data_IF_341477972923
#
_entry.id   IF_341477972923
#
_cell.length_a   1.000
_cell.length_b   1.000
_cell.length_c   1.000
_cell.angle_alpha   90.00
_cell.angle_beta   90.00
_cell.angle_gamma   90.00
#
_symmetry.space_group_name_H-M   'P 1'
#
loop_
_entity.id
_entity.type
_entity.pdbx_description
1 polymer ?
#
# COMPACT_ATOMS: atom_id res chain seq x y z
N UNK A 1 -15.84 -23.11 -51.09
CA UNK A 1 -14.20 -22.76 -50.32
C UNK A 1 -14.72 -22.21 -48.80
N UNK A 2 -14.01 -23.25 -47.97
CA UNK A 2 -13.47 -22.42 -46.55
C UNK A 2 -12.75 -21.63 -46.85
N UNK A 3 -13.56 -20.24 -46.59
CA UNK A 3 -13.02 -18.77 -46.27
C UNK A 3 -12.69 -18.76 -44.57
N UNK A 4 -12.12 -19.08 -44.10
CA UNK A 4 -11.58 -18.76 -43.15
C UNK A 4 -11.94 -17.22 -42.41
N UNK A 5 -12.60 -16.50 -42.07
CA UNK A 5 -12.76 -15.61 -41.33
C UNK A 5 -11.81 -15.36 -39.94
N UNK A 6 -10.99 -14.38 -39.74
CA UNK A 6 -10.65 -14.35 -38.09
C UNK A 6 -11.75 -13.17 -37.82
N UNK A 7 -12.19 -13.16 -36.43
CA UNK A 7 -13.18 -11.97 -35.65
C UNK A 7 -11.69 -11.87 -34.67
N UNK A 8 -11.36 -10.84 -34.28
CA UNK A 8 -10.33 -10.02 -33.82
C UNK A 8 -11.60 -9.34 -32.53
N UNK A 9 -11.63 -9.61 -31.12
CA UNK A 9 -12.30 -8.75 -30.13
C UNK A 9 -11.01 -7.87 -29.55
N UNK A 10 -11.55 -7.05 -29.02
CA UNK A 10 -10.54 -6.15 -28.29
C UNK A 10 -11.70 -5.75 -27.10
N UNK A 11 -10.80 -5.56 -26.25
CA UNK A 11 -11.31 -5.56 -24.75
C UNK A 11 -10.74 -4.44 -24.13
N UNK A 12 -11.61 -3.45 -23.55
CA UNK A 12 -11.25 -2.37 -22.55
C UNK A 12 -10.40 -2.78 -21.13
N UNK A 13 -9.48 -2.92 -20.77
CA UNK A 13 -8.97 -3.02 -19.44
C UNK A 13 -10.27 -3.19 -18.43
N UNK A 14 -10.01 -4.44 -17.42
CA UNK A 14 -10.98 -4.55 -16.25
C UNK A 14 -10.75 -4.22 -15.06
N UNK A 15 -10.61 -2.79 -14.62
CA UNK A 15 -10.42 -2.35 -13.50
C UNK A 15 -11.35 -2.91 -12.31
N UNK A 16 -12.52 -3.45 -12.34
CA UNK A 16 -13.46 -3.96 -11.67
C UNK A 16 -13.01 -5.89 -11.38
N UNK A 17 -14.23 -6.08 -10.55
CA UNK A 17 -14.01 -7.95 -10.56
C UNK A 17 -13.70 -8.62 -11.31
N UNK A 18 -13.60 -9.95 -11.90
CA UNK A 18 -13.94 -11.11 -12.90
C UNK A 18 -15.30 -11.05 -13.66
N UNK A 19 -15.12 -10.49 -14.93
CA UNK A 19 -16.01 -10.64 -15.76
C UNK A 19 -16.03 -11.83 -16.77
N UNK A 20 -17.52 -11.81 -17.40
CA UNK A 20 -17.52 -12.62 -18.16
C UNK A 20 -18.63 -12.17 -19.19
N UNK A 21 -18.81 -13.00 -20.92
CA UNK A 21 -19.69 -12.69 -21.14
C UNK A 21 -19.97 -14.02 -22.79
N UNK A 22 -20.80 -13.81 -22.91
CA UNK A 22 -21.19 -15.15 -24.37
C UNK A 22 -21.58 -14.18 -25.21
N UNK A 23 -20.51 -14.66 -26.30
CA UNK A 23 -20.31 -13.73 -27.99
C UNK A 23 -21.54 -14.98 -28.73
N UNK A 24 -22.65 -14.63 -29.51
CA UNK A 24 -23.31 -15.39 -30.48
C UNK A 24 -22.64 -15.12 -31.83
N UNK A 25 -22.50 -16.48 -32.50
CA UNK A 25 -21.87 -15.85 -33.86
C UNK A 25 -23.29 -16.66 -34.51
N UNK A 26 -23.77 -15.65 -35.56
CA UNK A 26 -25.28 -15.82 -36.44
C UNK A 26 -24.67 -16.55 -37.69
N UNK A 27 -25.35 -17.05 -38.50
CA UNK A 27 -25.08 -17.01 -40.11
C UNK A 27 -26.62 -17.66 -40.92
N UNK A 28 -26.62 -17.22 -41.76
CA UNK A 28 -27.81 -17.92 -42.79
C UNK A 28 -27.70 -18.37 -43.92
N UNK A 29 -27.79 -19.40 -44.48
CA UNK A 29 -27.83 -19.85 -46.04
C UNK A 29 -29.20 -19.60 -46.72
N UNK A 30 -29.81 -18.83 -46.29
CA UNK A 30 -31.21 -17.97 -46.56
C UNK A 30 -32.42 -18.57 -46.15
N UNK A 31 -32.27 -19.80 -45.69
CA UNK A 31 -33.25 -20.99 -45.44
C UNK A 31 -33.57 -21.59 -43.61
N UNK A 32 -32.38 -21.51 -43.34
CA UNK A 32 -32.06 -21.41 -41.84
C UNK A 32 -31.26 -20.95 -41.40
N UNK A 33 -31.19 -20.42 -40.06
CA UNK A 33 -30.15 -19.91 -39.12
C UNK A 33 -29.49 -20.97 -38.71
N UNK A 34 -28.18 -20.62 -38.44
CA UNK A 34 -27.24 -21.46 -38.03
C UNK A 34 -26.23 -20.53 -36.26
N UNK A 35 -26.32 -21.13 -35.23
CA UNK A 35 -25.94 -20.35 -34.29
C UNK A 35 -24.91 -20.74 -33.77
N UNK A 36 -23.75 -20.38 -33.39
CA UNK A 36 -22.69 -20.91 -32.77
C UNK A 36 -22.42 -19.99 -30.98
N UNK A 37 -21.92 -20.26 -30.09
CA UNK A 37 -21.41 -19.44 -28.83
C UNK A 37 -20.25 -19.14 -28.44
N UNK A 38 -19.32 -18.60 -27.87
CA UNK A 38 -18.04 -18.50 -27.14
C UNK A 38 -18.43 -17.98 -25.85
N UNK A 39 -17.85 -18.42 -24.51
CA UNK A 39 -17.53 -17.42 -23.79
C UNK A 39 -16.35 -16.96 -23.97
N UNK A 40 -16.29 -15.55 -23.09
CA UNK A 40 -15.09 -14.57 -22.84
C UNK A 40 -15.33 -14.78 -21.46
N UNK A 41 -14.11 -14.69 -21.02
CA UNK A 41 -13.58 -14.39 -19.82
C UNK A 41 -12.73 -13.20 -19.83
N UNK A 42 -12.44 -12.53 -18.72
CA UNK A 42 -11.89 -11.43 -18.75
C UNK A 42 -11.36 -11.20 -17.34
N UNK A 43 -10.46 -11.78 -16.79
CA UNK A 43 -9.91 -11.01 -14.81
C UNK A 43 -9.70 -10.04 -14.98
N UNK A 44 -10.04 -9.32 -13.59
CA UNK A 44 -10.40 -8.19 -13.21
C UNK A 44 -8.18 -8.00 -12.89
N UNK A 45 -7.98 -6.63 -13.16
CA UNK A 45 -7.10 -6.36 -12.69
C UNK A 45 -7.50 -5.63 -10.90
N UNK A 46 -6.02 -6.31 -10.21
CA UNK A 46 -5.74 -5.69 -8.44
C UNK A 46 -5.30 -4.37 -8.83
N UNK A 47 -6.18 -3.88 -8.23
CA UNK A 47 -6.00 -2.16 -8.02
C UNK A 47 -5.24 -1.75 -6.73
N UNK A 48 -3.65 -1.38 -7.05
CA UNK A 48 -3.64 -0.81 -5.76
C UNK A 48 -4.15 0.21 -5.09
N UNK A 49 -4.40 0.25 -3.60
CA UNK A 49 -4.94 1.28 -2.68
C UNK A 49 -4.56 1.47 -2.22
N UNK A 50 -4.75 2.58 -1.57
CA UNK A 50 -4.51 3.24 0.07
C UNK A 50 -5.66 2.67 0.82
N UNK A 51 -5.05 2.49 2.22
CA UNK A 51 -5.54 1.66 3.26
C UNK A 51 -7.33 2.61 3.46
N UNK A 52 -7.11 4.11 3.35
CA UNK A 52 -8.76 4.82 3.31
C UNK A 52 -9.22 4.63 1.90
N UNK A 53 -8.51 4.46 0.70
CA UNK A 53 -9.37 4.23 -0.70
C UNK A 53 -10.03 2.96 -0.51
N UNK A 54 -9.55 1.66 0.40
CA UNK A 54 -9.94 0.24 0.74
C UNK A 54 -11.31 0.13 1.45
N UNK A 55 -10.76 1.14 2.74
CA UNK A 55 -11.99 1.08 3.53
C UNK A 55 -13.13 1.94 2.78
N UNK A 56 -12.82 2.51 2.37
CA UNK A 56 -14.24 3.39 1.69
C UNK A 56 -15.15 2.52 0.73
N UNK A 57 -14.41 1.09 -0.14
CA UNK A 57 -15.03 -0.01 -0.94
C UNK A 57 -15.97 -0.08 -0.38
N UNK A 58 -16.80 -0.56 -1.24
CA UNK A 58 -18.14 -1.33 -0.73
C UNK A 58 -17.83 -2.90 -0.68
N UNK A 59 -18.40 -3.24 0.17
CA UNK A 59 -17.75 -5.44 1.12
C UNK A 59 -18.47 -5.71 -0.85
N UNK A 60 -17.43 -6.72 -0.78
CA UNK A 60 -17.50 -7.45 -1.97
C UNK A 60 -16.34 -8.58 -2.28
N UNK A 61 -16.40 -9.00 -3.64
CA UNK A 61 -15.11 -9.92 -3.98
C UNK A 61 -14.25 -9.48 -4.78
N UNK A 62 -14.29 -8.22 -4.95
CA UNK A 62 -13.35 -7.49 -6.34
C UNK A 62 -12.16 -7.19 -5.06
N UNK A 63 -10.92 -7.58 -5.71
CA UNK A 63 -9.76 -7.79 -4.96
C UNK A 63 -8.55 -6.25 -5.31
N UNK A 64 -8.11 -6.02 -4.06
CA UNK A 64 -7.40 -5.19 -4.01
C UNK A 64 -6.16 -5.56 -3.33
N UNK A 65 -5.18 -4.70 -4.29
CA UNK A 65 -3.44 -4.72 -3.51
C UNK A 65 -2.98 -3.35 -2.81
N UNK A 66 -2.70 -3.80 -1.13
CA UNK A 66 -2.55 -2.89 0.15
C UNK A 66 -0.60 -2.76 -0.26
N UNK A 67 -0.09 -2.04 0.13
CA UNK A 67 1.59 -2.13 0.85
C UNK A 67 1.47 -1.17 2.21
N UNK A 68 1.27 -1.58 3.29
CA UNK A 68 1.45 -0.93 4.30
C UNK A 68 2.68 -1.67 5.78
N UNK A 69 3.04 -1.02 6.47
CA UNK A 69 3.61 -1.66 8.13
C UNK A 69 2.84 -2.51 8.78
N UNK A 70 3.43 -3.21 9.14
CA UNK A 70 2.84 -4.52 9.99
C UNK A 70 2.86 -3.89 11.61
N UNK A 71 1.88 -3.08 11.89
CA UNK A 71 1.63 -2.70 13.31
C UNK A 71 1.40 -3.31 14.45
N UNK A 72 0.48 -4.35 14.25
CA UNK A 72 0.58 -5.00 15.36
C UNK A 72 0.04 -6.51 14.79
N UNK A 73 0.28 -7.60 15.58
CA UNK A 73 -0.25 -9.14 15.19
C UNK A 73 -0.24 -9.48 16.19
N UNK A 74 -2.01 -9.70 15.91
CA UNK A 74 -2.74 -10.56 17.07
C UNK A 74 -2.32 -12.39 16.91
N UNK A 75 -2.29 -12.23 15.82
CA UNK A 75 -2.10 -14.21 15.41
C UNK A 75 -1.24 -14.53 13.92
N UNK A 76 0.01 -14.50 14.16
CA UNK A 76 1.03 -14.96 12.96
C UNK A 76 0.51 -16.05 12.47
N UNK A 77 0.17 -16.96 13.19
CA UNK A 77 -0.19 -18.42 12.61
C UNK A 77 -1.71 -18.23 11.60
N UNK A 78 -2.74 -17.71 11.87
CA UNK A 78 -4.01 -17.47 11.89
C UNK A 78 -3.83 -16.70 10.83
N UNK A 79 -2.92 -15.72 10.55
CA UNK A 79 -2.87 -14.51 9.40
C UNK A 79 -3.95 -13.32 10.08
N UNK A 80 -3.70 -12.71 11.15
CA UNK A 80 -4.49 -11.78 12.03
C UNK A 80 -3.62 -11.29 12.67
N UNK A 81 -3.22 -9.30 11.52
CA UNK A 81 -2.31 -8.44 11.83
C UNK A 81 -3.16 -7.43 11.27
N UNK A 82 -2.59 -6.21 11.80
CA UNK A 82 -2.75 -4.54 10.97
C UNK A 82 -2.01 -4.35 10.25
N UNK A 83 -1.88 -3.77 9.08
CA UNK A 83 -1.31 -3.07 8.67
C UNK A 83 -1.88 -1.36 8.75
N UNK A 84 -0.52 -0.52 8.31
CA UNK A 84 -1.02 0.93 8.19
C UNK A 84 -0.19 1.23 7.20
N UNK A 85 -0.72 2.25 6.45
CA UNK A 85 0.02 3.64 5.87
C UNK A 85 -0.29 4.77 6.42
N UNK A 86 -0.27 5.90 5.59
CA UNK A 86 -0.40 7.10 5.55
C UNK A 86 -1.78 7.57 5.95
N UNK A 87 -2.21 7.08 5.66
CA UNK A 87 -4.01 7.49 5.22
C UNK A 87 -4.84 6.44 6.31
N UNK A 88 -4.40 5.43 7.05
CA UNK A 88 -4.77 5.09 8.15
C UNK A 88 -4.15 3.33 8.43
N UNK A 89 -5.00 3.09 9.16
CA UNK A 89 -4.81 1.66 9.93
C UNK A 89 -5.88 0.68 8.99
N UNK A 90 -5.35 -0.52 8.96
CA UNK A 90 -6.89 -1.58 8.46
C UNK A 90 -6.10 -3.19 8.61
N UNK A 91 -7.35 -3.61 9.43
CA UNK A 91 -7.00 -5.21 9.80
C UNK A 91 -6.64 -6.74 8.89
N UNK A 92 -6.10 -7.27 9.17
CA UNK A 92 -6.31 -7.84 8.18
C UNK A 92 -7.00 -9.39 8.61
N UNK A 93 -7.25 -10.08 8.26
CA UNK A 93 -8.35 -11.50 8.78
C UNK A 93 -7.79 -12.30 8.23
N UNK A 94 -7.54 -13.43 8.27
CA UNK A 94 -7.09 -14.94 8.11
C UNK A 94 -5.80 -14.82 6.13
N UNK A 95 -5.17 -14.07 6.49
CA UNK A 95 -3.81 -13.94 5.42
C UNK A 95 -3.06 -15.20 5.42
N UNK A 96 -2.72 -15.49 4.05
CA UNK A 96 -2.32 -16.73 4.19
C UNK A 96 -0.79 -15.94 3.98
N UNK A 97 0.26 -16.64 4.15
CA UNK A 97 1.71 -16.13 4.27
C UNK A 97 2.37 -15.55 5.93
N UNK A 98 3.51 -15.54 6.20
CA UNK A 98 4.14 -14.98 7.57
C UNK A 98 4.46 -13.65 7.55
N UNK A 99 4.46 -12.72 8.37
CA UNK A 99 4.49 -11.98 8.56
C UNK A 99 5.00 -11.52 10.07
N UNK A 100 5.98 -10.39 10.18
CA UNK A 100 6.51 -10.08 11.73
C UNK A 100 5.57 -8.77 11.88
N UNK A 101 5.90 -8.49 12.99
CA UNK A 101 5.90 -6.85 13.50
C UNK A 101 6.93 -6.20 12.81
N UNK A 102 6.54 -4.72 12.58
CA UNK A 102 7.28 -3.84 11.41
C UNK A 102 8.10 -4.50 9.81
N UNK A 103 7.28 -5.66 9.47
CA UNK A 103 7.36 -5.61 7.91
C UNK A 103 6.66 -4.60 7.33
N UNK A 104 7.26 -3.99 6.23
CA UNK A 104 6.48 -3.95 5.09
C UNK A 104 6.24 -4.88 4.25
N UNK A 105 4.61 -4.76 4.02
CA UNK A 105 4.11 -5.80 3.12
C UNK A 105 3.47 -5.37 2.09
N UNK A 106 3.09 -6.01 1.27
CA UNK A 106 2.17 -6.18 0.41
C UNK A 106 1.14 -7.24 0.12
N UNK A 107 -0.04 -7.35 0.24
CA UNK A 107 -1.59 -7.58 0.32
C UNK A 107 -2.18 -7.43 -0.38
N UNK A 108 -2.74 -8.96 -1.04
CA UNK A 108 -4.23 -9.13 -1.99
C UNK A 108 -5.20 -9.43 -1.19
N UNK A 109 -6.47 -8.57 -0.98
CA UNK A 109 -7.76 -8.77 -0.59
C UNK A 109 -8.35 -8.30 -0.82
N UNK A 110 -10.00 -8.80 -0.29
CA UNK A 110 -11.26 -8.60 -0.78
C UNK A 110 -11.54 -7.84 0.90
N UNK A 111 -12.24 -5.98 0.71
CA UNK A 111 -13.26 -5.59 1.39
C UNK A 111 -14.25 -6.27 1.81
N UNK A 112 -14.01 -6.63 3.15
CA UNK A 112 -15.16 -7.30 3.99
C UNK A 112 -14.82 -6.24 5.04
N UNK A 113 -16.39 -6.66 6.13
CA UNK A 113 -16.96 -5.60 7.42
C UNK A 113 -17.12 -7.35 8.70
N UNK A 114 -16.05 -6.78 9.91
CA UNK A 114 -17.05 -7.73 10.94
C UNK A 114 -17.68 -6.93 11.78
N UNK A 115 -18.63 -6.55 12.75
CA UNK A 115 -19.58 -5.51 13.06
C UNK A 115 -19.69 -3.94 12.78
N UNK A 116 -19.16 -3.96 11.14
CA UNK A 116 -18.90 -2.44 11.04
C UNK A 116 -17.84 -2.18 10.78
N UNK A 117 -16.75 -3.00 11.60
CA UNK A 117 -15.12 -2.34 11.23
C UNK A 117 -14.71 -3.15 9.76
N UNK A 118 -13.99 -2.29 9.29
CA UNK A 118 -13.25 -2.84 7.88
C UNK A 118 -12.46 -3.71 8.10
N UNK A 119 -12.34 -4.79 7.01
CA UNK A 119 -11.24 -5.62 7.17
C UNK A 119 -11.04 -6.05 5.50
N UNK A 120 -9.45 -6.62 5.58
CA UNK A 120 -8.90 -7.44 4.33
C UNK A 120 -9.25 -9.02 4.83
N UNK A 121 -10.03 -9.31 3.87
CA UNK A 121 -10.74 -10.41 4.27
C UNK A 121 -9.75 -11.41 3.13
N UNK A 122 -9.88 -12.67 4.23
CA UNK A 122 -9.11 -14.28 3.09
C UNK A 122 -7.83 -13.11 2.06
N UNK A 123 -6.70 -12.68 2.40
CA UNK A 123 -5.88 -12.29 1.86
C UNK A 123 -5.32 -12.83 1.83
N UNK A 124 -4.22 -13.05 0.33
CA UNK A 124 -2.64 -13.28 0.27
C UNK A 124 -1.63 -12.31 0.83
N UNK A 125 -0.42 -13.14 1.21
CA UNK A 125 0.75 -12.38 1.26
C UNK A 125 1.24 -12.12 -0.38
N UNK A 126 1.47 -10.90 -1.13
CA UNK A 126 2.03 -11.25 -1.95
C UNK A 126 4.06 -10.88 -2.24
N UNK A 127 4.61 -10.43 -0.75
CA UNK A 127 5.45 -10.11 -0.82
C UNK A 127 6.11 -9.35 0.61
N UNK A 128 6.70 -9.49 1.32
CA UNK A 128 7.39 -8.83 2.15
C UNK A 128 8.49 -8.39 1.52
N UNK A 129 8.50 -6.74 1.36
CA UNK A 129 8.87 -5.65 1.10
C UNK A 129 10.24 -5.41 1.38
N UNK A 130 10.11 -5.46 2.94
CA UNK A 130 11.45 -5.06 3.96
C UNK A 130 11.02 -5.63 5.31
N UNK A 131 11.68 -5.89 6.37
CA UNK A 131 11.62 -5.88 7.46
C UNK A 131 12.43 -4.87 8.13
N UNK A 132 11.84 -3.99 9.19
CA UNK A 132 12.55 -2.81 9.50
C UNK A 132 12.35 -2.78 11.01
N UNK A 133 13.59 -2.63 11.66
CA UNK A 133 14.13 -2.71 13.30
C UNK A 133 13.40 -0.87 13.98
N UNK A 134 12.77 -1.54 15.13
CA UNK A 134 12.05 -0.26 15.75
C UNK A 134 13.31 0.36 16.66
N UNK A 135 13.89 1.69 16.49
CA UNK A 135 14.48 2.54 17.39
C UNK A 135 14.13 3.72 17.59
N UNK A 136 15.05 4.19 18.72
CA UNK A 136 14.45 5.53 19.58
C UNK A 136 15.14 6.93 18.66
N UNK A 137 14.84 7.97 18.88
CA UNK A 137 15.16 8.70 17.99
C UNK A 137 17.22 9.09 18.36
N UNK A 138 17.30 9.24 19.39
CA UNK A 138 18.51 8.71 20.18
C UNK A 138 19.32 7.82 19.71
N UNK A 139 19.21 6.73 19.80
CA UNK A 139 19.76 5.38 19.15
C UNK A 139 19.90 5.86 17.71
N UNK A 140 18.90 5.80 16.71
CA UNK A 140 19.35 5.83 15.45
C UNK A 140 19.97 7.25 15.27
N UNK A 141 20.27 8.50 16.03
CA UNK A 141 21.37 9.08 15.42
C UNK A 141 22.64 8.57 15.84
N UNK A 142 22.72 8.12 17.07
CA UNK A 142 24.24 7.17 17.37
C UNK A 142 24.64 6.11 16.40
N UNK A 143 23.63 5.28 15.49
CA UNK A 143 23.83 4.31 14.82
C UNK A 143 24.48 4.99 13.78
N UNK A 144 25.11 3.78 13.05
CA UNK A 144 26.66 3.86 11.93
C UNK A 144 25.52 3.73 10.59
N UNK A 145 25.81 4.63 9.73
CA UNK A 145 25.23 4.81 8.84
C UNK A 145 25.12 3.58 7.98
N UNK A 146 23.93 2.96 7.05
CA UNK A 146 23.68 1.51 7.00
C UNK A 146 22.75 2.29 5.66
N UNK A 147 23.27 1.76 4.53
CA UNK A 147 22.32 2.03 3.03
C UNK A 147 21.22 0.29 2.89
N UNK A 148 21.44 -0.71 3.82
CA UNK A 148 20.64 -1.84 3.65
C UNK A 148 19.79 -1.86 4.59
N UNK A 149 20.02 -1.36 6.17
CA UNK A 149 19.51 -1.24 6.97
C UNK A 149 18.14 -0.29 7.44
N UNK A 150 16.97 -0.95 8.01
CA UNK A 150 15.87 -0.34 7.82
C UNK A 150 15.25 -0.31 8.88
N UNK A 151 15.03 1.18 9.33
CA UNK A 151 14.23 1.57 10.94
C UNK A 151 13.10 2.08 10.42
N UNK A 152 12.09 2.04 11.75
CA UNK A 152 11.12 2.36 12.44
C UNK A 152 11.35 3.07 13.38
N UNK A 153 10.92 4.74 12.59
CA UNK A 153 10.80 6.28 13.63
C UNK A 153 9.43 6.29 13.97
N UNK A 154 9.21 6.95 14.76
CA UNK A 154 8.16 7.68 15.05
C UNK A 154 8.15 9.31 15.95
N UNK A 155 7.91 9.97 15.81
CA UNK A 155 8.16 11.80 16.18
C UNK A 155 7.07 12.83 15.51
N UNK A 156 7.25 13.58 16.33
CA UNK A 156 6.20 14.86 16.26
C UNK A 156 7.14 15.72 15.03
N UNK A 157 6.11 16.03 13.95
CA UNK A 157 6.83 16.85 12.99
C UNK A 157 7.10 18.55 14.00
N UNK A 158 8.55 18.46 14.23
CA UNK A 158 8.54 20.07 14.71
C UNK A 158 9.11 21.30 13.38
N UNK A 159 9.32 20.86 12.64
CA UNK A 159 9.82 21.56 11.50
C UNK A 159 9.73 21.11 10.20
N UNK A 160 9.00 22.00 8.95
CA UNK A 160 9.05 21.59 7.82
C UNK A 160 10.08 22.34 7.23
N UNK A 161 11.13 21.81 6.75
CA UNK A 161 12.38 22.96 6.07
C UNK A 161 12.20 23.10 4.26
N UNK A 162 11.50 21.94 3.93
CA UNK A 162 11.17 21.61 2.24
C UNK A 162 9.81 20.98 2.20
N UNK A 163 8.47 21.39 1.92
CA UNK A 163 7.34 20.98 1.49
C UNK A 163 7.58 20.03 0.84
N UNK A 164 8.08 20.27 -0.27
CA UNK A 164 7.89 20.15 -1.65
C UNK A 164 8.52 18.61 -1.98
N UNK A 165 9.64 18.27 -1.04
CA UNK A 165 10.73 17.14 -0.70
C UNK A 165 10.58 16.51 0.40
N UNK A 166 9.55 16.83 1.09
CA UNK A 166 8.82 16.13 2.41
C UNK A 166 10.50 16.25 3.58
N UNK A 167 11.09 17.31 3.26
CA UNK A 167 11.91 17.46 4.02
C UNK A 167 11.93 18.13 5.85
N UNK A 168 12.13 17.46 7.22
CA UNK A 168 11.23 17.07 8.12
C UNK A 168 12.11 17.12 9.37
N UNK A 169 12.23 17.96 10.43
CA UNK A 169 12.58 17.74 12.03
C UNK A 169 11.01 16.60 12.10
N UNK A 170 11.59 15.59 12.91
CA UNK A 170 10.65 14.94 13.74
C UNK A 170 11.53 14.83 15.12
N UNK A 171 11.04 15.01 16.55
CA UNK A 171 11.15 14.85 17.59
C UNK A 171 10.61 14.14 18.78
N UNK A 172 10.95 13.52 19.35
CA UNK A 172 10.49 12.54 20.23
C UNK A 172 10.08 12.86 21.96
N UNK A 173 9.44 12.44 22.66
CA UNK A 173 9.17 13.18 23.94
C UNK A 173 10.38 13.65 25.13
N UNK A 174 11.56 13.02 24.59
CA UNK A 174 12.38 13.25 25.37
C UNK A 174 13.47 14.53 24.66
N UNK A 175 12.96 15.37 23.80
CA UNK A 175 13.00 16.47 22.82
C UNK A 175 14.50 15.88 21.49
N UNK A 176 14.33 14.53 21.55
CA UNK A 176 15.12 14.18 20.40
C UNK A 176 15.13 14.56 19.51
N UNK A 177 15.90 14.99 18.14
CA UNK A 177 15.16 15.34 16.55
C UNK A 177 15.97 14.44 15.94
N UNK A 178 15.33 14.14 14.48
CA UNK A 178 15.84 13.87 14.06
C UNK A 178 15.82 14.19 12.18
N UNK A 179 16.35 14.61 11.63
CA UNK A 179 16.39 15.42 10.40
C UNK A 179 15.44 14.08 9.33
N UNK A 180 14.58 14.05 9.11
CA UNK A 180 14.13 13.01 7.62
C UNK A 180 14.26 14.36 6.01
N UNK A 181 15.21 13.24 5.40
CA UNK A 181 15.60 13.77 4.04
C UNK A 181 15.03 13.09 2.97
N UNK A 182 13.57 13.54 2.86
CA UNK A 182 12.68 13.07 1.66
C UNK A 182 11.95 12.23 2.33
N UNK A 183 10.48 12.75 3.09
CA UNK A 183 9.13 12.21 3.30
C UNK A 183 8.30 11.88 2.49
N UNK A 184 7.78 10.86 2.11
CA UNK A 184 6.49 10.27 0.93
C UNK A 184 6.14 8.92 1.03
N UNK A 185 4.58 9.03 0.63
CA UNK A 185 3.85 7.95 1.07
C UNK A 185 4.04 6.86 -0.22
N UNK A 186 4.57 6.67 -0.78
CA UNK A 186 4.73 5.67 -1.68
C UNK A 186 6.01 4.55 -1.71
N UNK A 187 5.79 3.88 -1.00
CA UNK A 187 6.72 2.47 -1.16
C UNK A 187 7.84 2.03 -2.58
N UNK A 188 6.99 2.07 -3.42
CA UNK A 188 7.74 2.44 -5.01
C UNK A 188 8.67 3.53 -5.19
N UNK A 189 8.95 4.93 -4.31
CA UNK A 189 9.37 5.76 -4.39
C UNK A 189 9.02 6.47 -5.79
N UNK A 190 7.87 6.47 -6.36
CA UNK A 190 7.76 7.20 -7.55
C UNK A 190 6.72 8.29 -7.33
N UNK A 191 6.23 8.51 -6.33
CA UNK A 191 5.47 9.98 -6.31
C UNK A 191 6.49 10.80 -4.70
N UNK A 192 7.22 11.42 -4.67
CA UNK A 192 8.31 11.71 -3.61
C UNK A 192 7.80 13.06 -3.43
N UNK A 193 7.26 14.20 -4.50
CA UNK A 193 7.66 15.96 -4.37
C UNK A 193 5.38 15.89 -3.87
N UNK A 194 5.60 16.79 -2.48
CA UNK A 194 4.25 17.22 -2.41
C UNK A 194 3.42 17.00 -1.38
N UNK A 195 3.87 15.41 -0.95
CA UNK A 195 3.79 14.67 -0.32
C UNK A 195 2.69 15.01 1.09
N UNK A 196 3.92 16.42 1.47
CA UNK A 196 3.68 16.84 2.88
C UNK A 196 2.39 17.68 2.37
N UNK A 197 2.41 18.92 1.89
CA UNK A 197 1.45 19.34 1.15
C UNK A 197 -0.11 18.74 0.54
N UNK A 198 -0.02 18.10 -0.25
CA UNK A 198 -1.15 16.74 -0.73
C UNK A 198 -2.22 16.03 -0.10
N UNK A 199 -0.89 15.74 1.42
CA UNK A 199 -1.80 15.22 2.68
C UNK A 199 -2.26 16.09 3.60
N UNK A 200 -2.04 17.77 3.67
CA UNK A 200 -2.27 18.63 4.40
C UNK A 200 -1.45 18.31 6.02
N UNK A 201 -0.19 17.62 5.67
CA UNK A 201 0.42 17.16 6.78
C UNK A 201 1.27 18.58 7.46
N UNK A 202 1.06 18.61 8.44
CA UNK A 202 1.88 19.88 9.58
C UNK A 202 2.94 19.94 10.58
N UNK A 203 3.45 20.85 10.94
CA UNK A 203 4.09 20.89 12.33
C UNK A 203 3.11 20.47 13.17
N UNK A 204 3.67 19.58 14.48
CA UNK A 204 2.67 19.38 15.25
C UNK A 204 2.00 18.06 15.38
N UNK A 205 1.76 17.43 14.04
CA UNK A 205 1.34 16.03 13.70
C UNK A 205 2.44 14.78 13.56
N UNK A 206 2.25 14.13 14.03
CA UNK A 206 3.00 12.64 14.57
C UNK A 206 2.70 11.82 13.55
N UNK A 207 4.17 11.41 12.73
CA UNK A 207 4.53 10.60 11.68
C UNK A 207 5.23 9.58 12.39
N UNK A 208 4.92 7.94 11.67
CA UNK A 208 6.04 6.94 11.77
C UNK A 208 5.98 6.45 10.53
N UNK A 209 7.54 6.70 10.41
CA UNK A 209 8.23 6.33 8.89
C UNK A 209 9.27 5.40 8.66
N UNK A 210 9.49 4.65 7.96
CA UNK A 210 10.18 3.29 7.63
C UNK A 210 11.89 4.44 6.84
N UNK A 211 13.01 4.10 7.41
CA UNK A 211 14.06 4.98 6.74
C UNK A 211 15.12 4.30 6.89
N UNK A 212 16.31 4.36 6.15
CA UNK A 212 17.59 4.21 6.39
C UNK A 212 18.59 5.04 7.10
N UNK A 213 19.09 4.86 7.90
CA UNK A 213 20.13 5.87 8.25
C UNK A 213 21.55 6.57 7.27
N UNK A 214 21.47 7.88 7.46
CA UNK A 214 22.69 8.08 6.69
C UNK A 214 23.15 9.81 7.47
N UNK A 215 24.36 10.02 6.98
CA UNK A 215 24.87 11.24 7.45
C UNK A 215 25.08 12.27 6.04
N UNK A 216 25.42 13.19 6.46
CA UNK A 216 25.32 14.80 5.58
C UNK A 216 26.00 15.36 6.48
N UNK A 217 27.42 15.68 5.41
CA UNK A 217 28.38 16.71 6.71
C UNK A 217 28.33 16.19 7.70
N UNK A 218 28.76 15.16 8.11
CA UNK A 218 28.89 14.42 9.62
C UNK A 218 27.72 14.71 10.60
N UNK A 219 26.35 15.06 10.23
CA UNK A 219 25.11 15.22 10.76
C UNK A 219 24.43 14.29 10.53
N UNK A 220 23.65 13.11 11.12
CA UNK A 220 23.00 12.00 11.15
C UNK A 220 21.39 12.95 10.16
N UNK A 221 21.13 11.80 9.28
CA UNK A 221 19.75 11.78 9.08
C UNK A 221 18.92 10.69 8.48
N UNK A 222 17.93 10.78 8.87
CA UNK A 222 16.65 9.83 7.83
C UNK A 222 16.54 10.04 6.06
N UNK A 223 17.01 8.92 5.37
CA UNK A 223 16.73 9.27 3.86
C UNK A 223 15.63 7.90 3.47
N UNK A 224 15.08 9.15 2.31
CA UNK A 224 13.96 8.44 1.56
C UNK A 224 12.85 7.85 2.23
N UNK A 225 12.46 8.37 3.91
CA UNK A 225 11.52 7.95 4.77
C UNK A 225 10.27 7.71 4.06
N UNK A 226 9.73 6.61 4.19
CA UNK A 226 8.41 6.17 3.83
C UNK A 226 7.23 6.42 5.08
N UNK A 227 6.24 7.14 4.75
CA UNK A 227 5.21 7.41 5.97
C UNK A 227 4.29 6.08 5.64
N UNK A 228 4.72 5.46 7.03
CA UNK A 228 3.05 4.64 6.93
C UNK A 228 2.16 4.62 8.17
N UNK A 229 2.35 5.93 9.15
CA UNK A 229 1.49 6.66 9.75
C UNK A 229 1.14 7.90 9.95
N UNK A 230 0.51 8.62 10.19
CA UNK A 230 0.12 10.34 10.45
C UNK A 230 -1.52 9.99 11.32
N UNK A 231 -0.69 10.87 12.63
CA UNK A 231 -1.24 11.18 13.63
C UNK A 231 -1.72 12.75 13.62
N UNK A 232 -2.54 13.23 13.52
CA UNK A 232 -2.79 14.93 13.43
C UNK A 232 -3.13 15.31 14.81
N UNK A 233 -2.33 16.41 14.95
CA UNK A 233 -2.27 17.46 16.40
C UNK A 233 -3.67 17.60 16.32
N UNK A 234 -4.25 17.33 18.16
CA UNK A 234 -5.35 17.59 18.00
C UNK A 234 -6.07 19.65 18.34
#
# INVERSE_FOLDING_TARGET
KNGGSEVVFKAAPNTGGDRNTTVIFKTTDGKKEYTSQMAIAQKGAIVPLTVAEFNAKEVGDVQYRLTGLVTKVDDAAAGKYYISDYTGQVYVYKASGEVSLNDVVTIVGKHAEFKGTPQVGSGKLEEVCASAEPISLADFNAAADDNDKLYVLTGKIVEIVNDKYGNVYIEDENGEKVYLYGVYGDWTGENKKNFITDNGIAVGDEITVVTIKTSHNDAPQGKNAVCFGVKKAN
#
